data_IF_108562458887
#
_entry.id   IF_108562458887
#
_cell.length_a   1.000
_cell.length_b   1.000
_cell.length_c   1.000
_cell.angle_alpha   90.00
_cell.angle_beta   90.00
_cell.angle_gamma   90.00
#
_symmetry.space_group_name_H-M   'P 1'
#
loop_
_entity.id
_entity.type
_entity.pdbx_description
1 polymer ?
#
# COMPACT_ATOMS: atom_id res chain seq x y z
N UNK A 1 -35.68 7.67 11.21
CA UNK A 1 -34.56 7.48 10.96
C UNK A 1 -33.66 8.47 11.11
N UNK A 2 -33.17 9.04 12.00
CA UNK A 2 -32.58 10.51 11.74
C UNK A 2 -31.06 10.54 11.09
N UNK A 3 -31.04 9.95 9.71
CA UNK A 3 -30.32 10.44 8.59
C UNK A 3 -29.56 11.48 8.56
N UNK A 4 -30.19 12.58 8.79
CA UNK A 4 -29.05 13.38 8.63
C UNK A 4 -28.15 14.31 9.47
N UNK A 5 -28.06 14.10 10.83
CA UNK A 5 -26.85 14.96 11.45
C UNK A 5 -26.21 14.30 11.30
N UNK A 6 -26.01 12.59 12.03
CA UNK A 6 -24.94 12.58 12.07
C UNK A 6 -24.16 11.77 11.14
N UNK A 7 -24.59 11.60 9.68
CA UNK A 7 -24.01 11.46 8.41
C UNK A 7 -23.34 12.60 7.73
N UNK A 8 -23.81 13.49 8.25
CA UNK A 8 -23.30 15.02 7.76
C UNK A 8 -22.19 15.16 8.38
N UNK A 9 -22.05 15.01 10.01
CA UNK A 9 -20.90 15.37 10.46
C UNK A 9 -19.71 14.20 10.31
N UNK A 10 -20.35 12.98 10.03
CA UNK A 10 -19.49 11.93 9.58
C UNK A 10 -18.79 12.40 8.66
N UNK A 11 -19.49 12.89 7.11
CA UNK A 11 -18.79 13.29 6.18
C UNK A 11 -17.60 14.71 6.12
N UNK A 12 -18.58 15.80 7.38
CA UNK A 12 -17.05 16.86 7.33
C UNK A 12 -15.90 15.98 8.41
N UNK A 13 -16.05 14.68 9.25
CA UNK A 13 -14.76 14.68 10.13
C UNK A 13 -13.84 13.60 9.00
N UNK A 14 -14.75 13.17 7.90
CA UNK A 14 -13.83 12.48 6.67
C UNK A 14 -12.80 13.14 6.01
N UNK A 15 -13.85 14.67 5.83
CA UNK A 15 -13.16 15.84 4.98
C UNK A 15 -12.16 16.25 5.66
N UNK A 16 -12.25 16.84 7.05
CA UNK A 16 -11.13 17.29 8.02
C UNK A 16 -10.08 16.27 8.07
N UNK A 17 -10.22 14.98 8.29
CA UNK A 17 -8.96 13.97 8.17
C UNK A 17 -8.20 14.02 6.92
N UNK A 18 -9.01 13.74 5.52
CA UNK A 18 -8.20 13.89 4.49
C UNK A 18 -7.74 15.34 4.33
N UNK A 19 -7.66 16.44 4.86
CA UNK A 19 -7.44 17.48 5.15
C UNK A 19 -5.43 17.52 5.51
N UNK A 20 -5.91 17.38 6.87
CA UNK A 20 -4.96 17.27 7.96
C UNK A 20 -4.08 16.52 7.97
N UNK A 21 -4.31 15.28 6.88
CA UNK A 21 -3.43 14.34 6.99
C UNK A 21 -2.68 14.93 5.24
N UNK A 22 -3.57 15.07 4.97
CA UNK A 22 -3.07 15.44 3.48
C UNK A 22 -3.51 14.72 2.37
N UNK A 23 -4.58 13.72 2.53
CA UNK A 23 -4.73 12.59 1.77
C UNK A 23 -5.32 13.34 0.42
N UNK A 24 -4.84 12.93 -0.80
CA UNK A 24 -5.30 13.58 -2.51
C UNK A 24 -6.15 12.52 -2.70
N UNK A 25 -6.26 11.05 -2.35
CA UNK A 25 -6.84 10.00 -2.96
C UNK A 25 -7.31 9.23 -2.04
N UNK A 26 -8.84 8.92 -1.86
CA UNK A 26 -8.92 7.73 -1.07
C UNK A 26 -10.40 6.79 -1.82
N UNK A 27 -9.93 5.64 -2.12
CA UNK A 27 -10.75 4.41 -2.49
C UNK A 27 -11.13 3.35 -1.87
N UNK A 28 -12.72 3.00 -1.39
CA UNK A 28 -12.56 1.91 -0.46
C UNK A 28 -13.70 1.28 -1.39
N UNK A 29 -13.08 -0.21 -2.35
CA UNK A 29 -13.75 -0.55 -3.73
C UNK A 29 -12.87 -2.09 -3.36
N UNK A 30 -13.58 -2.38 -4.88
CA UNK A 30 -12.59 -3.30 -5.46
C UNK A 30 -11.51 -2.92 -6.41
N UNK A 31 -10.89 -4.00 -6.76
CA UNK A 31 -9.45 -3.60 -7.48
C UNK A 31 -9.51 -3.73 -8.53
N UNK A 32 -9.42 -3.33 -9.77
CA UNK A 32 -9.33 -3.79 -11.00
C UNK A 32 -7.44 -3.05 -11.73
N UNK A 33 -7.08 -3.71 -13.10
CA UNK A 33 -6.32 -3.30 -13.54
C UNK A 33 -6.43 -1.68 -13.99
N UNK A 34 -7.78 -1.73 -14.63
CA UNK A 34 -8.45 -0.39 -14.65
C UNK A 34 -8.02 0.88 -14.00
N UNK A 35 -8.76 0.34 -12.59
CA UNK A 35 -8.51 1.43 -11.45
C UNK A 35 -7.31 1.45 -11.27
N UNK A 36 -6.33 0.29 -11.04
CA UNK A 36 -4.94 0.93 -10.96
C UNK A 36 -4.26 1.71 -11.64
N UNK A 37 -4.82 1.71 -13.09
CA UNK A 37 -4.45 2.87 -14.22
C UNK A 37 -4.78 3.85 -13.81
N UNK A 38 -5.54 4.32 -13.52
CA UNK A 38 -6.52 5.54 -13.13
C UNK A 38 -5.94 5.69 -12.07
N UNK A 39 -5.71 5.17 -11.04
CA UNK A 39 -5.04 6.24 -9.59
C UNK A 39 -3.99 6.19 -9.92
N UNK A 40 -2.55 5.72 -10.31
CA UNK A 40 -1.71 6.13 -11.15
C UNK A 40 -1.45 7.00 -11.98
N UNK A 41 -2.39 7.38 -12.88
CA UNK A 41 -2.38 8.26 -13.47
C UNK A 41 -2.96 10.13 -12.72
N UNK A 42 -3.39 9.47 -12.54
CA UNK A 42 -4.47 10.35 -11.40
C UNK A 42 -3.09 10.97 -9.86
N UNK A 43 -2.22 10.01 -9.35
CA UNK A 43 -1.36 10.57 -8.53
C UNK A 43 0.34 11.08 -9.55
N UNK A 44 0.33 10.44 -10.64
CA UNK A 44 1.55 11.10 -11.90
C UNK A 44 0.82 12.45 -11.69
N UNK A 45 -0.49 12.80 -12.45
CA UNK A 45 -0.76 14.21 -12.73
C UNK A 45 -0.70 15.06 -11.41
N UNK A 46 -0.99 15.01 -9.94
CA UNK A 46 -0.95 15.58 -9.19
C UNK A 46 0.28 15.90 -8.53
N UNK A 47 1.37 15.26 -8.83
CA UNK A 47 2.91 14.95 -8.64
C UNK A 47 3.66 16.41 -9.78
N UNK A 48 3.03 16.56 -10.91
CA UNK A 48 3.78 16.98 -12.00
C UNK A 48 3.00 18.57 -12.15
N UNK A 49 1.41 18.91 -11.62
CA UNK A 49 1.34 20.28 -11.21
C UNK A 49 1.93 20.73 -9.58
N UNK A 50 2.31 19.55 -9.23
CA UNK A 50 3.40 20.41 -7.76
C UNK A 50 4.39 20.31 -8.84
N UNK A 51 5.09 19.89 -9.54
CA UNK A 51 6.90 20.52 -9.91
C UNK A 51 7.43 19.61 -8.91
N UNK A 52 6.87 18.52 -8.74
CA UNK A 52 7.45 17.44 -7.77
C UNK A 52 9.29 16.87 -8.99
N UNK A 53 10.13 16.27 -8.25
CA UNK A 53 10.74 16.22 -8.90
C UNK A 53 10.71 14.38 -9.47
N UNK A 54 11.33 13.99 -10.91
CA UNK A 54 11.41 13.22 -11.65
C UNK A 54 11.53 11.69 -10.64
N UNK A 55 12.69 12.14 -10.04
CA UNK A 55 13.24 10.88 -9.00
C UNK A 55 11.69 10.31 -8.19
N UNK A 56 11.32 10.90 -7.26
CA UNK A 56 10.16 11.15 -6.64
C UNK A 56 9.05 10.29 -7.32
N UNK A 57 8.75 11.37 -8.33
CA UNK A 57 7.55 10.70 -9.16
C UNK A 57 7.32 9.00 -9.52
N UNK A 58 8.94 8.65 -10.10
CA UNK A 58 8.60 7.07 -10.10
C UNK A 58 8.85 6.52 -9.04
N UNK A 59 9.05 6.82 -7.85
CA UNK A 59 8.69 6.21 -6.54
C UNK A 59 7.38 6.00 -6.00
N UNK A 60 7.38 6.99 -6.34
CA UNK A 60 5.60 7.11 -5.58
C UNK A 60 4.90 6.00 -6.70
N UNK A 61 5.11 6.20 -8.01
CA UNK A 61 4.33 5.47 -8.81
C UNK A 61 4.96 3.73 -8.97
N UNK A 62 6.06 3.21 -8.34
CA UNK A 62 6.51 2.29 -8.31
C UNK A 62 5.34 1.62 -7.03
N UNK A 63 5.36 2.08 -5.79
CA UNK A 63 5.33 1.89 -4.67
C UNK A 63 3.79 1.82 -4.97
N UNK A 64 3.24 3.02 -5.38
CA UNK A 64 1.52 2.24 -6.00
C UNK A 64 1.23 1.08 -6.89
N UNK A 65 1.95 0.82 -7.83
CA UNK A 65 2.49 -0.39 -8.66
C UNK A 65 2.06 -1.82 -7.89
N UNK A 66 2.97 -2.13 -6.84
CA UNK A 66 4.00 -2.80 -6.02
C UNK A 66 2.33 -2.97 -4.90
N UNK A 67 2.30 -2.18 -4.28
CA UNK A 67 1.19 -2.11 -3.16
C UNK A 67 -0.06 -2.72 -3.82
N UNK A 68 -0.97 -1.83 -4.87
CA UNK A 68 -2.18 -2.37 -5.35
C UNK A 68 -1.84 -3.75 -6.22
N UNK A 69 -0.63 -4.55 -6.65
CA UNK A 69 -0.51 -5.37 -7.03
C UNK A 69 -0.57 -6.54 -5.76
N UNK A 70 -0.09 -6.15 -4.75
CA UNK A 70 -0.10 -7.04 -3.68
C UNK A 70 -1.76 -7.09 -3.07
N UNK A 71 -2.52 -5.92 -3.36
CA UNK A 71 -3.79 -6.27 -3.30
C UNK A 71 -4.33 -7.17 -3.73
N UNK A 72 -4.41 -6.85 -5.22
CA UNK A 72 -5.21 -7.84 -6.48
C UNK A 72 -4.76 -9.58 -6.45
N UNK A 73 -3.95 -9.70 -5.71
CA UNK A 73 -2.84 -10.92 -5.65
C UNK A 73 -3.79 -11.87 -4.60
N UNK A 74 -3.75 -10.81 -3.98
CA UNK A 74 -4.28 -11.78 -1.91
C UNK A 74 -5.53 -12.04 -2.18
N UNK A 75 -6.69 -11.22 -3.13
CA UNK A 75 -7.85 -10.90 -3.23
C UNK A 75 -8.77 -12.24 -3.76
N UNK A 76 -7.89 -12.73 -4.50
CA UNK A 76 -8.72 -13.84 -5.30
C UNK A 76 -8.79 -15.13 -4.57
N UNK A 77 -7.93 -15.07 -3.43
CA UNK A 77 -8.35 -16.37 -2.44
C UNK A 77 -9.78 -16.28 -1.56
N UNK A 78 -10.61 -15.62 -1.62
CA UNK A 78 -11.60 -14.86 -0.77
C UNK A 78 -12.65 -14.68 -1.57
N UNK A 79 -13.43 -15.26 -2.82
CA UNK A 79 -14.40 -15.05 -3.84
C UNK A 79 -15.59 -15.09 -3.08
N UNK A 80 -15.78 -16.27 -1.92
CA UNK A 80 -16.73 -16.75 -1.51
C UNK A 80 -17.86 -15.69 -0.75
N UNK A 81 -17.85 -13.92 -0.37
CA UNK A 81 -18.91 -13.93 -0.26
C UNK A 81 -18.40 -11.94 0.06
N UNK A 82 -19.28 -11.25 -0.35
CA UNK A 82 -19.34 -9.69 -0.96
C UNK A 82 -18.07 -9.06 0.13
N UNK A 83 -17.02 -8.95 0.08
CA UNK A 83 -15.96 -8.37 1.06
C UNK A 83 -14.77 -8.90 0.47
N UNK A 84 -14.48 -7.87 -0.80
CA UNK A 84 -13.52 -7.64 -1.45
C UNK A 84 -13.00 -5.97 -1.50
N UNK A 85 -13.54 -5.42 -0.99
CA UNK A 85 -13.28 -4.03 -0.30
C UNK A 85 -12.02 -4.04 0.21
N UNK A 86 -11.48 -3.30 -0.82
CA UNK A 86 -9.64 -2.89 0.06
C UNK A 86 -10.10 -1.38 0.26
N UNK A 87 -9.31 -0.86 0.64
CA UNK A 87 -8.44 0.79 1.20
C UNK A 87 -7.66 0.81 0.28
N UNK A 88 -7.51 2.11 -0.65
CA UNK A 88 -6.38 2.90 -0.85
C UNK A 88 -6.31 3.99 -0.51
N UNK A 89 -5.05 4.57 -0.11
CA UNK A 89 -4.54 5.95 0.21
C UNK A 89 -3.49 6.52 -0.45
N UNK A 90 -3.99 7.47 -1.12
CA UNK A 90 -2.38 8.16 -1.24
C UNK A 90 -2.56 9.31 -0.96
N UNK A 91 -1.41 9.99 0.24
CA UNK A 91 -1.47 11.16 0.02
C UNK A 91 0.13 11.86 0.67
N UNK A 92 0.13 13.28 0.73
CA UNK A 92 1.42 14.12 0.79
C UNK A 92 1.45 15.21 1.78
N UNK A 93 2.25 14.98 2.81
CA UNK A 93 2.58 15.56 4.73
C UNK A 93 3.16 15.77 4.72
N UNK A 94 3.66 17.19 4.42
CA UNK A 94 5.36 18.36 4.04
C UNK A 94 5.87 17.65 2.77
N UNK A 95 7.10 16.65 2.96
CA UNK A 95 7.70 16.42 2.21
C UNK A 95 7.65 14.92 1.78
N UNK A 96 6.66 14.14 2.45
CA UNK A 96 6.68 12.90 2.74
C UNK A 96 5.35 12.49 1.72
N UNK A 97 5.22 11.53 0.84
CA UNK A 97 4.22 10.85 0.30
C UNK A 97 4.26 9.90 0.71
N UNK A 98 2.78 8.82 1.02
CA UNK A 98 2.27 8.09 1.41
C UNK A 98 1.70 6.91 0.46
N UNK A 99 1.54 5.84 1.07
CA UNK A 99 0.70 4.81 0.11
C UNK A 99 0.25 4.14 1.31
N UNK A 100 -1.08 3.72 1.52
CA UNK A 100 -1.55 3.03 2.59
C UNK A 100 -2.46 2.16 1.42
N UNK A 101 -2.67 1.20 1.83
CA UNK A 101 -2.92 -0.18 1.39
C UNK A 101 -4.21 -1.13 2.48
N UNK A 102 -5.08 -1.81 2.06
CA UNK A 102 -5.78 -2.48 3.05
C UNK A 102 -6.62 -3.66 2.35
N UNK A 103 -6.35 -4.63 2.74
CA UNK A 103 -6.99 -5.99 2.23
C UNK A 103 -7.11 -7.16 3.76
N UNK A 104 -7.93 -7.67 3.28
CA UNK A 104 -8.63 -8.97 4.17
C UNK A 104 -7.58 -10.31 4.07
N UNK A 105 -6.96 -10.99 5.12
CA UNK A 105 -5.45 -11.52 5.48
C UNK A 105 -6.13 -12.86 6.12
N UNK A 106 -6.31 -14.36 5.36
CA UNK A 106 -6.98 -14.96 6.47
C UNK A 106 -5.54 -15.59 7.35
N UNK A 107 -6.21 -15.79 8.77
CA UNK A 107 -5.37 -16.02 9.82
C UNK A 107 -4.23 -17.08 9.18
N UNK A 108 -4.78 -18.05 8.44
CA UNK A 108 -3.57 -18.80 8.05
C UNK A 108 -2.12 -18.41 7.42
N UNK A 109 -2.55 -16.98 7.00
CA UNK A 109 -1.35 -16.43 6.63
C UNK A 109 -0.75 -15.23 6.86
N UNK A 110 -1.16 -15.12 8.16
CA UNK A 110 -0.94 -13.73 9.04
C UNK A 110 0.24 -13.84 9.95
N UNK A 111 0.39 -14.86 9.90
CA UNK A 111 2.48 -15.20 10.80
C UNK A 111 3.03 -15.23 10.08
N UNK A 112 2.94 -15.74 8.65
CA UNK A 112 3.92 -15.90 7.65
C UNK A 112 4.29 -14.38 6.89
N UNK A 113 3.10 -13.86 6.98
CA UNK A 113 3.39 -12.35 6.27
C UNK A 113 4.01 -11.56 7.42
N UNK A 114 3.25 -11.35 8.29
CA UNK A 114 4.02 -10.75 9.71
C UNK A 114 5.52 -11.17 9.91
N UNK A 115 6.04 -12.10 9.63
CA UNK A 115 7.39 -12.74 9.31
C UNK A 115 8.01 -11.90 8.23
N UNK A 116 7.61 -12.10 7.19
CA UNK A 116 8.25 -11.25 5.83
C UNK A 116 8.40 -9.41 6.38
N UNK A 117 7.11 -9.06 6.70
CA UNK A 117 7.83 -8.08 7.01
C UNK A 117 8.67 -7.52 8.06
N UNK A 118 8.15 -8.17 9.10
CA UNK A 118 9.94 -8.17 10.17
C UNK A 118 11.02 -8.09 10.15
N UNK A 119 11.40 -9.44 8.76
CA UNK A 119 12.44 -9.75 8.26
C UNK A 119 13.15 -8.60 7.31
N UNK A 120 12.20 -8.09 6.37
CA UNK A 120 12.11 -7.01 5.58
C UNK A 120 12.88 -5.51 6.29
N UNK A 121 11.82 -5.36 7.56
CA UNK A 121 12.03 -4.04 8.12
C UNK A 121 13.41 -3.88 9.04
N UNK A 122 14.04 -5.07 9.40
CA UNK A 122 14.89 -5.47 10.01
C UNK A 122 16.70 -5.50 9.13
N UNK A 123 16.02 -5.64 8.05
CA UNK A 123 17.55 -5.63 7.00
C UNK A 123 18.19 -4.16 6.72
N UNK A 124 19.15 -4.69 6.48
CA UNK A 124 20.23 -3.07 5.94
C UNK A 124 19.67 -2.87 4.60
N UNK A 125 20.37 -1.83 3.67
CA UNK A 125 20.52 -1.86 2.50
C UNK A 125 21.06 -2.64 1.59
N UNK A 126 22.32 -3.55 2.01
CA UNK A 126 22.97 -4.37 1.76
C UNK A 126 22.39 -5.20 1.44
N UNK A 127 21.63 -5.84 2.76
CA UNK A 127 20.97 -7.41 2.79
C UNK A 127 19.73 -7.49 2.19
N UNK A 128 18.95 -6.19 1.70
CA UNK A 128 17.72 -6.47 0.77
C UNK A 128 18.21 -6.19 -0.36
N UNK A 129 19.52 -5.57 -0.68
CA UNK A 129 19.82 -5.83 -2.51
C UNK A 129 20.10 -7.22 -2.32
N UNK A 130 21.03 -7.96 -1.62
CA UNK A 130 20.90 -9.13 -1.67
C UNK A 130 19.86 -10.19 -1.32
N UNK A 131 18.41 -9.56 -0.63
CA UNK A 131 17.99 -10.56 -1.15
C UNK A 131 16.54 -10.49 -1.74
N UNK A 132 16.79 -9.20 -2.25
CA UNK A 132 16.14 -9.31 -3.85
C UNK A 132 17.15 -10.00 -5.16
N UNK A 133 18.07 -9.89 -5.05
CA UNK A 133 18.88 -10.39 -5.94
C UNK A 133 18.85 -12.23 -6.13
N UNK A 134 18.18 -12.77 -4.67
CA UNK A 134 18.53 -14.08 -4.73
C UNK A 134 17.42 -14.37 -4.85
N UNK A 135 15.74 -13.83 -4.37
CA UNK A 135 14.80 -14.48 -5.16
C UNK A 135 14.44 -13.87 -6.49
N UNK A 136 15.06 -12.81 -6.76
CA UNK A 136 14.80 -12.57 -8.37
C UNK A 136 15.52 -14.64 -9.31
N UNK A 137 17.19 -14.93 -8.62
CA UNK A 137 17.36 -15.93 -9.46
C UNK A 137 16.82 -16.97 -8.76
N UNK A 138 16.34 -17.01 -7.56
CA UNK A 138 15.80 -18.31 -7.19
C UNK A 138 14.77 -18.53 -7.77
N UNK A 139 13.98 -17.92 -8.53
CA UNK A 139 12.96 -17.82 -9.19
C UNK A 139 11.70 -18.55 -8.27
N UNK A 140 11.25 -18.40 -7.50
CA UNK A 140 9.98 -18.59 -6.92
C UNK A 140 8.93 -17.72 -7.83
N UNK A 141 8.73 -17.62 -8.26
CA UNK A 141 7.23 -18.23 -9.05
C UNK A 141 6.85 -19.45 -8.62
N UNK A 142 6.34 -19.48 -7.42
CA UNK A 142 5.47 -20.34 -7.06
C UNK A 142 4.12 -20.32 -7.82
N UNK A 143 3.74 -21.58 -8.43
CA UNK A 143 2.23 -21.32 -8.95
C UNK A 143 1.51 -20.38 -8.45
N UNK A 144 1.45 -19.53 -7.02
CA UNK A 144 1.11 -18.07 -6.77
C UNK A 144 1.58 -17.07 -6.47
N UNK A 145 2.41 -16.70 -7.51
CA UNK A 145 3.44 -15.61 -8.15
C UNK A 145 4.13 -15.11 -7.13
N UNK A 146 5.35 -15.20 -6.43
CA UNK A 146 5.94 -13.84 -6.09
C UNK A 146 5.55 -13.51 -4.81
N UNK A 147 4.95 -14.08 -4.18
CA UNK A 147 4.75 -13.32 -2.99
C UNK A 147 5.82 -12.88 -1.93
N UNK A 148 6.25 -11.52 -1.58
CA UNK A 148 7.49 -11.16 -1.38
C UNK A 148 8.34 -10.15 -1.71
N UNK A 149 8.25 -10.49 -2.95
CA UNK A 149 9.60 -9.45 -3.70
C UNK A 149 9.12 -8.22 -3.85
N UNK A 150 7.31 -7.77 -4.02
CA UNK A 150 7.05 -6.54 -4.20
C UNK A 150 7.26 -6.09 -2.33
N UNK A 151 7.25 -6.47 -1.47
CA UNK A 151 8.00 -5.90 -0.05
C UNK A 151 9.50 -5.61 -0.09
N UNK A 152 10.20 -6.31 -0.62
CA UNK A 152 11.64 -6.31 -0.67
C UNK A 152 12.02 -4.95 -1.20
N UNK A 153 11.26 -4.67 -2.53
CA UNK A 153 11.66 -3.93 -3.48
C UNK A 153 10.51 -2.73 -3.27
N UNK A 154 10.21 -2.61 -2.47
CA UNK A 154 9.31 -1.34 -1.52
C UNK A 154 10.65 -1.13 -0.69
N UNK A 155 10.81 -1.62 0.14
CA UNK A 155 11.57 -1.23 1.38
C UNK A 155 12.85 -1.07 0.52
N UNK A 156 13.57 -1.42 0.06
CA UNK A 156 14.94 -0.92 -0.84
C UNK A 156 15.12 0.28 -1.57
N UNK A 157 14.09 0.21 -2.27
CA UNK A 157 13.19 1.56 -3.17
C UNK A 157 13.23 3.08 -2.40
N UNK A 158 12.84 2.50 -1.36
CA UNK A 158 12.11 3.80 -0.65
C UNK A 158 13.03 4.26 0.68
N UNK A 159 13.86 3.18 0.99
CA UNK A 159 14.76 2.97 1.78
C UNK A 159 13.71 3.41 3.32
N UNK A 160 12.60 3.32 3.37
CA UNK A 160 11.73 3.68 5.06
C UNK A 160 11.35 2.25 5.19
N UNK A 161 11.00 2.15 7.06
CA UNK A 161 9.99 0.95 7.20
C UNK A 161 8.94 0.52 6.85
N UNK A 162 8.44 -0.31 6.40
CA UNK A 162 7.40 -0.95 5.79
C UNK A 162 6.36 -1.10 7.42
N UNK A 163 5.59 0.41 7.17
CA UNK A 163 4.52 0.34 8.65
C UNK A 163 3.21 -0.66 8.50
N UNK A 164 3.27 -1.48 9.02
CA UNK A 164 1.59 -2.37 9.22
C UNK A 164 1.13 -2.62 10.10
N UNK A 165 -0.18 -3.48 10.27
CA UNK A 165 -0.88 -3.49 10.94
C UNK A 165 -2.37 -4.35 10.95
N UNK A 166 -2.41 -5.49 11.84
CA UNK A 166 -3.14 -6.35 11.61
C UNK A 166 -4.53 -6.41 12.64
N UNK A 167 -5.65 -5.95 12.36
CA UNK A 167 -6.38 -6.03 12.96
C UNK A 167 -7.66 -6.98 12.88
N UNK A 168 -7.93 -8.02 13.96
CA UNK A 168 -8.83 -8.99 13.67
C UNK A 168 -10.26 -8.58 12.87
N UNK A 169 -10.61 -9.18 12.45
CA UNK A 169 -12.18 -8.82 11.84
C UNK A 169 -13.54 -9.87 12.11
N UNK A 170 -13.13 -10.96 12.31
CA UNK A 170 -13.46 -12.25 12.52
C UNK A 170 -12.60 -13.28 13.12
N UNK A 171 -13.34 -14.76 13.11
CA UNK A 171 -12.42 -15.91 13.93
C UNK A 171 -11.40 -16.48 12.81
N UNK A 172 -11.70 -16.08 11.74
CA UNK A 172 -10.56 -16.69 10.65
C UNK A 172 -9.68 -15.43 9.72
N UNK A 173 -10.00 -14.35 10.04
CA UNK A 173 -9.91 -13.51 9.58
C UNK A 173 -9.48 -12.04 10.04
N UNK A 174 -7.75 -11.34 9.19
CA UNK A 174 -7.55 -10.16 9.78
C UNK A 174 -7.98 -9.06 8.57
N UNK A 175 -7.65 -7.81 8.91
CA UNK A 175 -7.81 -6.41 8.35
C UNK A 175 -6.11 -6.23 8.07
N UNK A 176 -5.49 -6.72 6.70
CA UNK A 176 -4.11 -6.38 7.28
C UNK A 176 -4.10 -4.58 6.53
N UNK A 177 -3.22 -3.67 7.49
CA UNK A 177 -3.21 -2.35 6.92
C UNK A 177 -1.27 -2.26 6.72
N UNK A 178 -1.53 -2.06 5.62
CA UNK A 178 0.31 -1.55 5.11
C UNK A 178 0.23 0.05 4.67
N UNK A 179 1.41 0.69 5.45
CA UNK A 179 1.64 2.08 5.04
C UNK A 179 3.00 2.33 4.37
N UNK A 180 3.12 2.79 3.45
CA UNK A 180 4.82 2.93 3.09
C UNK A 180 4.98 4.48 2.97
N UNK A 181 6.22 4.97 3.50
CA UNK A 181 6.20 6.34 3.26
C UNK A 181 7.62 6.66 2.28
N UNK A 182 7.24 7.54 1.69
CA UNK A 182 8.65 7.59 0.39
C UNK A 182 8.69 9.36 0.77
N UNK A 183 9.66 9.47 1.71
CA UNK A 183 10.32 11.31 1.69
C UNK A 183 10.93 11.59 0.61
N UNK A 184 10.53 12.89 0.38
CA UNK A 184 11.10 12.76 -1.07
C UNK A 184 12.27 13.94 -0.82
N UNK A 185 12.64 14.25 0.29
CA UNK A 185 13.72 15.23 0.52
C UNK A 185 15.00 14.00 0.33
N UNK A 186 14.93 13.02 0.14
CA UNK A 186 16.04 12.03 0.06
C UNK A 186 16.30 11.70 -1.50
N UNK A 187 15.67 12.36 -2.04
CA UNK A 187 15.96 12.09 -3.58
C UNK A 187 15.67 13.57 -4.44
N UNK A 188 15.64 14.62 -3.89
CA UNK A 188 15.81 15.90 -4.91
C UNK A 188 18.00 15.88 -4.73
N UNK A 189 18.04 16.32 -5.80
CA UNK A 189 19.16 16.57 -6.34
C UNK A 189 19.97 18.17 -6.35
#
# INVERSE_FOLDING_TARGET
MNLTFNFIKSVSNIYDEMIDNGFSLVYLGEFSHEITKMFTSMAESDMEKNSEERSVQRKVYHVMVETLQNMNKHSDEIKERNIGNGLFIIGKKHDTYYVITSNKVARKHKDHLEQSLITVNNASPEELKEMYKRQIREGTLSEKGGAGLGLIDIARKTGEPLNYQFLQLDEDNYFFILKVEINARKFYK
#
